data_IF_837715464004
#
_entry.id   IF_837715464004
#
_cell.length_a   1.000
_cell.length_b   1.000
_cell.length_c   1.000
_cell.angle_alpha   90.00
_cell.angle_beta   90.00
_cell.angle_gamma   90.00
#
_symmetry.space_group_name_H-M   'P 1'
#
loop_
_entity.id
_entity.type
_entity.pdbx_description
1 polymer ?
#
# COMPACT_ATOMS: atom_id res chain seq x y z
N UNK A 1 -28.94 -31.63 -27.26
CA UNK A 1 -27.78 -31.22 -26.07
C UNK A 1 -27.94 -29.74 -25.74
N UNK A 2 -28.77 -30.03 -24.66
CA UNK A 2 -29.18 -29.04 -23.72
C UNK A 2 -27.67 -27.93 -22.89
N UNK A 3 -27.04 -27.01 -23.42
CA UNK A 3 -26.12 -26.49 -22.79
C UNK A 3 -26.24 -26.06 -20.80
N UNK A 4 -26.21 -26.64 -20.39
CA UNK A 4 -26.71 -26.31 -18.86
C UNK A 4 -25.78 -25.23 -18.61
N UNK A 5 -26.43 -24.13 -18.57
CA UNK A 5 -25.63 -22.86 -18.22
C UNK A 5 -25.84 -23.18 -16.54
N UNK A 6 -24.66 -23.08 -15.83
CA UNK A 6 -24.03 -22.89 -14.75
C UNK A 6 -24.59 -21.27 -14.77
N UNK A 7 -25.57 -21.47 -13.27
CA UNK A 7 -25.65 -20.02 -13.10
C UNK A 7 -24.91 -19.02 -13.09
N UNK A 8 -25.06 -17.96 -13.88
CA UNK A 8 -23.93 -16.92 -14.22
C UNK A 8 -23.19 -16.71 -13.29
N UNK A 9 -22.35 -16.88 -12.92
CA UNK A 9 -21.72 -16.07 -12.08
C UNK A 9 -21.28 -14.83 -12.37
N UNK A 10 -22.10 -13.90 -11.75
CA UNK A 10 -21.59 -12.59 -12.31
C UNK A 10 -20.22 -12.52 -11.78
N UNK A 11 -19.57 -12.15 -12.90
CA UNK A 11 -17.87 -11.62 -12.89
C UNK A 11 -17.71 -10.47 -12.39
N UNK A 12 -17.89 -10.56 -11.12
CA UNK A 12 -18.24 -9.41 -9.51
C UNK A 12 -16.28 -9.77 -9.71
N UNK A 13 -15.44 -10.32 -10.21
CA UNK A 13 -14.36 -10.23 -10.24
C UNK A 13 -13.42 -8.31 -10.22
N UNK A 14 -14.15 -7.75 -11.69
CA UNK A 14 -13.96 -6.39 -11.64
C UNK A 14 -14.56 -5.73 -10.82
N UNK A 15 -15.31 -5.72 -10.26
CA UNK A 15 -16.04 -4.74 -8.86
C UNK A 15 -15.24 -4.81 -7.99
N UNK A 16 -15.00 -6.13 -7.50
CA UNK A 16 -13.93 -6.95 -6.18
C UNK A 16 -12.71 -6.56 -6.40
N UNK A 17 -12.09 -6.64 -7.40
CA UNK A 17 -10.60 -5.41 -7.70
C UNK A 17 -10.93 -3.99 -7.52
N UNK A 18 -11.73 -3.90 -8.16
CA UNK A 18 -11.66 -2.14 -7.80
C UNK A 18 -12.19 -1.74 -6.44
N UNK A 19 -12.86 -2.27 -5.69
CA UNK A 19 -13.33 -2.29 -4.07
C UNK A 19 -11.89 -2.31 -3.60
N UNK A 20 -11.79 -3.81 -3.52
CA UNK A 20 -10.13 -3.45 -2.90
C UNK A 20 -9.23 -2.86 -3.18
N UNK A 21 -8.70 -2.17 -4.51
CA UNK A 21 -8.23 -1.62 -5.07
C UNK A 21 -8.52 0.03 -3.82
N UNK A 22 -9.62 0.39 -3.80
CA UNK A 22 -10.33 1.69 -3.09
C UNK A 22 -10.27 1.62 -1.72
N UNK A 23 -10.42 0.36 -1.54
CA UNK A 23 -10.66 0.48 -0.04
C UNK A 23 -9.13 0.33 0.95
N UNK A 24 -8.04 -0.61 -0.21
CA UNK A 24 -6.87 -0.45 0.43
C UNK A 24 -6.13 0.70 0.29
N UNK A 25 -6.19 1.07 -0.80
CA UNK A 25 -5.54 2.35 -1.10
C UNK A 25 -5.82 3.92 -0.18
N UNK A 26 -7.25 3.57 -0.18
CA UNK A 26 -7.50 5.15 1.20
C UNK A 26 -6.84 4.45 2.38
N UNK A 27 -6.73 3.70 2.76
CA UNK A 27 -5.90 3.09 3.88
C UNK A 27 -4.20 3.31 3.48
N UNK A 28 -3.64 3.58 2.58
CA UNK A 28 -2.44 3.53 1.85
C UNK A 28 -1.53 2.48 1.46
N UNK A 29 -2.30 1.44 1.25
CA UNK A 29 -2.00 0.11 0.51
C UNK A 29 -2.66 0.18 -0.84
N UNK A 30 -2.39 1.05 -1.35
CA UNK A 30 -2.21 1.09 -3.28
C UNK A 30 -1.68 -0.16 -3.50
N UNK A 31 -2.55 -0.80 -5.25
CA UNK A 31 -1.67 -2.01 -5.87
C UNK A 31 -2.32 -3.46 -5.47
N UNK A 32 -2.94 -3.27 -4.50
CA UNK A 32 -3.74 -4.39 -3.84
C UNK A 32 -4.28 -5.53 -4.46
N UNK A 33 -5.55 -4.17 -5.32
CA UNK A 33 -6.79 -4.69 -6.13
C UNK A 33 -5.75 -5.32 -7.36
N UNK A 34 -4.88 -4.97 -8.13
CA UNK A 34 -4.09 -5.11 -9.07
C UNK A 34 -2.73 -6.96 -8.54
N UNK A 35 -2.55 -7.16 -7.05
CA UNK A 35 -2.01 -7.97 -7.11
C UNK A 35 -3.61 -9.16 -6.42
N UNK A 36 -4.05 -8.83 -6.21
CA UNK A 36 -5.43 -9.75 -5.92
C UNK A 36 -5.63 -10.46 -7.33
N UNK A 37 -5.54 -9.84 -8.89
CA UNK A 37 -6.17 -10.25 -10.13
C UNK A 37 -4.53 -10.66 -10.78
N UNK A 38 -3.46 -10.36 -10.15
CA UNK A 38 -2.24 -11.43 -10.11
C UNK A 38 -0.97 -10.70 -10.99
N UNK A 39 -1.74 -9.35 -11.27
CA UNK A 39 -0.86 -8.35 -12.24
C UNK A 39 -0.03 -7.73 -10.86
N UNK A 40 1.26 -8.34 -10.93
CA UNK A 40 2.32 -8.27 -9.61
C UNK A 40 3.13 -7.21 -9.71
N UNK A 41 3.43 -7.19 -11.14
CA UNK A 41 4.39 -5.74 -11.69
C UNK A 41 3.45 -4.37 -11.57
N UNK A 42 2.19 -3.79 -11.57
CA UNK A 42 1.46 -3.20 -11.66
C UNK A 42 1.01 -2.98 -10.08
N UNK A 43 0.86 -3.89 -9.20
CA UNK A 43 0.85 -3.94 -7.86
C UNK A 43 1.80 -3.23 -6.75
N UNK A 44 2.98 -4.44 -7.38
CA UNK A 44 3.78 -4.18 -6.37
C UNK A 44 4.80 -2.20 -6.81
N UNK A 45 4.68 -1.83 -8.21
CA UNK A 45 5.29 -0.69 -8.24
C UNK A 45 4.15 0.67 -8.06
N UNK A 46 2.93 -0.03 -8.25
CA UNK A 46 1.82 1.25 -7.45
C UNK A 46 2.15 1.44 -5.79
N UNK A 47 2.45 0.16 -4.98
CA UNK A 47 2.47 0.07 -3.52
C UNK A 47 4.10 0.74 -3.37
N UNK A 48 5.02 0.40 -4.13
CA UNK A 48 5.97 0.95 -3.94
C UNK A 48 6.28 2.56 -3.68
N UNK A 49 5.69 2.95 -5.43
CA UNK A 49 5.57 3.93 -5.57
C UNK A 49 4.53 5.28 -4.99
N UNK A 50 3.86 4.38 -3.95
CA UNK A 50 3.16 5.18 -3.26
C UNK A 50 3.15 5.03 -1.57
N UNK A 51 4.37 4.21 -1.57
CA UNK A 51 5.18 4.29 -0.09
C UNK A 51 5.91 5.58 -0.44
N UNK A 52 7.01 5.97 -1.49
CA UNK A 52 7.84 6.93 -2.15
C UNK A 52 6.79 7.95 -1.76
N UNK A 53 6.04 8.22 -2.31
CA UNK A 53 5.34 9.54 -1.77
C UNK A 53 4.57 9.80 -0.76
N UNK A 54 4.10 8.74 0.21
CA UNK A 54 3.96 9.36 1.30
C UNK A 54 5.09 9.14 2.19
N UNK A 55 6.05 8.46 2.54
CA UNK A 55 8.10 8.66 2.97
C UNK A 55 8.44 9.91 2.54
N UNK A 56 8.26 10.74 1.25
CA UNK A 56 8.49 12.08 1.15
C UNK A 56 7.70 12.85 1.64
N UNK A 57 6.28 12.61 1.45
CA UNK A 57 5.28 13.46 1.71
C UNK A 57 5.33 13.72 3.31
N UNK A 58 5.75 13.10 4.30
CA UNK A 58 5.85 12.34 6.13
C UNK A 58 7.02 12.88 6.30
N UNK A 59 8.58 12.62 5.76
CA UNK A 59 9.91 13.11 5.94
C UNK A 59 10.02 14.40 5.88
N UNK A 60 9.90 15.02 4.46
CA UNK A 60 10.04 16.49 4.00
C UNK A 60 9.49 17.44 5.38
N UNK A 61 8.58 17.14 5.86
CA UNK A 61 7.85 18.43 6.77
C UNK A 61 8.35 17.62 8.23
N UNK A 62 9.08 16.40 8.51
CA UNK A 62 9.40 16.25 9.78
C UNK A 62 10.77 16.59 9.82
N UNK A 63 11.40 16.78 8.98
CA UNK A 63 13.08 17.09 8.36
C UNK A 63 13.09 18.68 8.66
N UNK A 64 12.19 19.24 7.96
CA UNK A 64 12.12 20.81 8.12
C UNK A 64 10.79 21.70 9.40
N UNK A 65 10.55 20.39 10.33
CA UNK A 65 9.80 21.15 11.17
C UNK A 65 10.46 21.88 12.21
N UNK A 66 11.65 22.33 12.07
CA UNK A 66 12.21 23.17 12.98
C UNK A 66 11.97 24.58 12.44
N UNK A 67 11.83 24.86 11.25
CA UNK A 67 11.23 26.23 10.71
C UNK A 67 10.41 26.35 10.01
N UNK A 68 9.10 26.11 9.63
CA UNK A 68 8.27 26.55 9.14
C UNK A 68 6.48 26.01 9.87
N UNK A 69 5.89 26.33 10.30
CA UNK A 69 4.33 25.63 10.35
C UNK A 69 3.41 26.40 9.40
N UNK A 70 3.60 25.81 7.92
CA UNK A 70 3.25 26.24 7.32
C UNK A 70 3.33 25.10 6.23
N UNK A 71 4.52 24.62 6.36
CA UNK A 71 4.54 23.08 5.31
C UNK A 71 4.23 21.75 5.86
N UNK A 72 4.26 21.29 7.62
CA UNK A 72 3.76 20.61 8.11
C UNK A 72 1.57 20.45 7.81
N UNK A 73 0.97 21.62 7.57
CA UNK A 73 -0.37 21.57 7.49
C UNK A 73 -0.27 21.31 5.73
N UNK A 74 0.16 21.76 5.21
CA UNK A 74 -0.11 21.45 3.79
C UNK A 74 -0.04 19.96 3.70
N UNK A 75 0.86 19.53 4.01
CA UNK A 75 0.86 17.57 4.07
C UNK A 75 -0.87 16.96 4.49
N UNK A 76 -0.99 17.18 5.85
CA UNK A 76 -2.32 16.46 6.44
C UNK A 76 -3.28 17.56 5.35
N UNK A 77 -3.45 18.60 5.04
CA UNK A 77 -5.21 19.13 4.31
C UNK A 77 -4.55 18.32 2.72
N UNK A 78 -3.29 18.14 2.06
CA UNK A 78 -3.52 17.78 0.81
C UNK A 78 -3.54 16.10 0.54
N UNK A 79 -2.63 15.55 1.68
CA UNK A 79 -1.95 14.41 1.29
C UNK A 79 -3.35 13.35 1.25
N UNK A 80 -4.45 12.99 2.05
CA UNK A 80 -5.78 12.95 2.24
C UNK A 80 -6.61 13.30 0.93
N UNK A 81 -6.88 13.99 0.22
CA UNK A 81 -8.06 14.17 -0.63
C UNK A 81 -6.86 13.79 -1.99
N UNK A 82 -5.33 13.88 -1.79
CA UNK A 82 -4.91 13.14 -3.09
C UNK A 82 -4.91 11.40 -2.91
N UNK A 83 -5.06 10.70 -1.49
CA UNK A 83 -4.57 9.34 -1.18
C UNK A 83 -6.53 9.04 -1.86
N UNK A 84 -7.40 9.75 -1.79
CA UNK A 84 -9.01 9.44 -2.25
C UNK A 84 -8.91 9.27 -3.55
N UNK A 85 -8.46 10.34 -4.51
CA UNK A 85 -8.46 10.26 -5.76
C UNK A 85 -7.36 9.41 -6.18
N UNK A 86 -6.35 9.43 -5.72
CA UNK A 86 -5.37 8.05 -6.63
C UNK A 86 -5.62 6.85 -6.64
N UNK A 87 -6.40 6.36 -5.07
CA UNK A 87 -7.43 4.82 -4.82
C UNK A 87 -8.15 4.90 -5.72
N UNK A 88 -9.28 5.77 -6.02
CA UNK A 88 -10.28 6.18 -7.23
C UNK A 88 -9.82 5.65 -8.66
N UNK A 89 -8.68 6.72 -8.97
CA UNK A 89 -8.50 6.38 -10.62
C UNK A 89 -7.89 4.86 -10.67
N UNK A 90 -6.98 4.31 -9.45
CA UNK A 90 -6.28 3.27 -9.68
C UNK A 90 -7.46 2.31 -9.70
N UNK A 91 -8.41 2.05 -9.10
CA UNK A 91 -9.54 1.10 -8.89
C UNK A 91 -10.64 1.14 -10.34
N UNK A 92 -10.78 2.42 -10.35
CA UNK A 92 -10.99 2.40 -12.27
C UNK A 92 -9.82 1.51 -13.20
N UNK A 93 -9.15 1.81 -13.20
CA UNK A 93 -8.13 1.41 -14.32
C UNK A 93 -8.40 0.06 -14.21
N UNK A 94 -7.96 -0.51 -12.55
CA UNK A 94 -7.70 -2.02 -12.56
C UNK A 94 -9.65 -2.36 -13.17
N UNK A 95 -10.36 -1.54 -13.24
CA UNK A 95 -11.64 -2.50 -13.38
C UNK A 95 -11.81 -2.69 -15.25
N UNK A 96 -11.31 -1.67 -15.65
CA UNK A 96 -11.17 -1.70 -17.00
C UNK A 96 -9.80 -2.40 -17.56
N UNK A 97 -8.79 -3.00 -16.73
CA UNK A 97 -8.12 -4.17 -17.07
C UNK A 97 -8.83 -5.72 -16.99
N UNK A 98 -8.86 -5.49 -15.75
CA UNK A 98 -10.08 -6.98 -15.70
C UNK A 98 -11.42 -7.21 -16.72
N UNK A 99 -12.08 -6.13 -17.21
CA UNK A 99 -12.97 -6.29 -18.09
C UNK A 99 -12.15 -7.06 -19.69
N UNK A 100 -11.35 -5.87 -19.62
CA UNK A 100 -10.81 -6.01 -21.05
C UNK A 100 -9.55 -7.30 -21.21
N UNK A 101 -9.32 -7.97 -20.25
CA UNK A 101 -7.94 -9.20 -20.31
C UNK A 101 -8.64 -10.40 -19.65
N UNK A 102 -10.50 -10.31 -19.09
CA UNK A 102 -10.91 -10.85 -18.40
C UNK A 102 -9.87 -12.13 -17.10
N UNK A 103 -9.08 -11.09 -16.28
CA UNK A 103 -8.15 -11.40 -15.52
C UNK A 103 -9.20 -12.17 -14.15
N UNK A 104 -8.97 -13.22 -14.06
CA UNK A 104 -9.83 -13.67 -12.44
C UNK A 104 -9.06 -13.20 -11.33
N UNK A 105 -9.43 -12.84 -10.35
CA UNK A 105 -9.07 -12.72 -8.87
C UNK A 105 -9.09 -13.50 -8.06
N UNK A 106 -8.00 -14.19 -7.27
CA UNK A 106 -7.90 -14.63 -6.13
C UNK A 106 -7.31 -14.21 -5.39
N UNK A 107 -8.02 -14.90 -4.03
CA UNK A 107 -8.32 -14.13 -2.85
C UNK A 107 -6.75 -14.80 -1.63
N UNK A 108 -6.45 -15.47 -2.56
CA UNK A 108 -5.00 -16.04 -1.33
C UNK A 108 -3.97 -15.39 -1.87
N UNK A 109 -3.72 -14.58 -2.79
CA UNK A 109 -2.63 -13.33 -3.81
C UNK A 109 -3.03 -12.35 -2.65
N UNK A 110 -4.18 -11.62 -2.56
CA UNK A 110 -4.32 -10.66 -1.23
C UNK A 110 -4.11 -11.11 0.04
N UNK A 111 -4.21 -12.29 0.45
CA UNK A 111 -3.96 -13.02 1.84
C UNK A 111 -2.06 -12.68 1.34
N UNK A 112 -1.84 -13.31 1.17
CA UNK A 112 -0.12 -13.32 0.99
C UNK A 112 0.69 -11.73 0.87
N UNK A 113 0.00 -11.21 0.37
CA UNK A 113 0.39 -9.37 0.05
C UNK A 113 0.27 -9.24 1.20
N UNK A 114 -0.76 -9.32 1.95
CA UNK A 114 -1.19 -8.35 3.30
C UNK A 114 0.21 -8.71 4.36
N UNK A 115 0.30 -10.08 4.68
CA UNK A 115 1.04 -10.95 5.44
C UNK A 115 2.70 -10.54 5.23
N UNK A 116 3.50 -10.69 3.82
CA UNK A 116 4.45 -10.49 3.37
C UNK A 116 4.42 -8.78 3.77
N UNK A 117 3.56 -8.08 3.40
CA UNK A 117 3.40 -6.48 4.14
C UNK A 117 3.74 -6.31 5.15
N UNK A 118 3.11 -6.93 5.92
CA UNK A 118 2.92 -6.35 7.69
C UNK A 118 4.80 -7.22 8.32
N UNK A 119 5.19 -8.66 7.28
CA UNK A 119 6.40 -9.13 7.86
C UNK A 119 7.60 -7.74 7.66
N UNK A 120 7.52 -7.31 6.55
CA UNK A 120 8.13 -6.05 6.08
C UNK A 120 8.24 -5.05 6.91
N UNK A 121 7.04 -4.70 7.00
CA UNK A 121 6.68 -3.20 8.30
C UNK A 121 7.54 -3.94 9.75
N UNK A 122 7.24 -5.27 10.19
CA UNK A 122 7.81 -5.42 11.45
C UNK A 122 9.40 -5.49 11.24
N UNK A 123 10.04 -5.82 10.63
CA UNK A 123 11.68 -5.92 9.72
C UNK A 123 11.67 -4.46 10.29
N UNK A 124 11.11 -3.77 9.23
CA UNK A 124 11.35 -1.92 8.90
C UNK A 124 11.48 -1.33 10.27
N UNK A 125 11.06 -2.05 11.40
CA UNK A 125 10.35 -0.93 12.45
C UNK A 125 11.60 -2.02 13.70
N UNK A 126 11.73 -3.25 13.39
CA UNK A 126 12.36 -4.22 14.87
C UNK A 126 14.19 -3.64 14.62
N UNK A 127 14.59 -3.63 13.27
CA UNK A 127 16.02 -3.43 12.69
C UNK A 127 16.45 -2.25 13.40
N UNK A 128 15.71 -0.81 13.35
CA UNK A 128 16.53 0.33 14.25
C UNK A 128 16.44 0.02 15.51
N UNK A 129 15.05 0.11 15.76
CA UNK A 129 14.97 -0.38 17.37
C UNK A 129 16.29 -1.01 18.01
N UNK A 130 16.84 -2.28 17.20
CA UNK A 130 17.80 -3.13 17.79
C UNK A 130 19.26 -2.02 17.62
N UNK A 131 18.88 -1.40 16.37
CA UNK A 131 20.29 -0.85 16.04
C UNK A 131 20.12 0.02 17.40
N UNK A 132 19.32 0.89 17.39
CA UNK A 132 19.30 2.37 18.40
C UNK A 132 19.19 1.55 20.09
N UNK A 133 19.04 0.88 19.96
CA UNK A 133 18.87 -0.01 21.27
C UNK A 133 20.07 -0.37 21.89
N UNK A 134 21.20 -0.86 20.70
CA UNK A 134 22.69 -1.99 20.78
C UNK A 134 23.38 -1.06 20.96
N UNK A 135 23.47 0.47 20.47
CA UNK A 135 23.84 1.83 20.45
C UNK A 135 24.08 2.27 21.81
N UNK A 136 22.63 2.55 22.54
CA UNK A 136 22.74 3.03 23.85
C UNK A 136 23.40 1.66 24.71
N UNK A 137 23.22 0.98 24.73
CA UNK A 137 23.90 -0.75 25.89
C UNK A 137 25.81 -0.21 25.48
N UNK A 138 26.29 0.16 24.36
CA UNK A 138 27.24 0.02 23.87
C UNK A 138 27.80 1.43 25.24
N UNK A 139 26.98 2.41 24.54
CA UNK A 139 27.58 3.90 25.18
C UNK A 139 27.82 3.86 26.69
N UNK A 140 26.71 3.01 27.78
CA UNK A 140 26.86 2.68 28.72
C UNK A 140 28.21 2.41 29.56
N UNK A 141 28.45 1.01 28.42
CA UNK A 141 29.70 0.38 29.00
C UNK A 141 31.40 1.36 28.69
N UNK A 142 30.95 2.41 27.63
CA UNK A 142 32.25 2.88 27.76
C UNK A 142 32.42 3.94 28.41
N UNK A 143 31.45 4.70 28.90
CA UNK A 143 31.54 5.60 30.37
C UNK A 143 31.99 5.29 31.49
N UNK A 144 32.40 4.16 31.45
CA UNK A 144 32.22 3.62 32.93
C UNK A 144 33.70 3.07 32.92
N UNK A 145 34.80 3.36 32.48
CA UNK A 145 36.15 3.85 32.41
C UNK A 145 37.11 5.37 32.90
#
# INVERSE_FOLDING_TARGET
MNYQQSPTSYDSSDTIAMVIEIVFGIFGMLGMGWIYVGNYIMGIGLFVGWLVVLFVGMLIPTIFTTFTAGLGGFSYCCLPPLSIVGAIISGLRLRDYVRNTRAQGNIAHLIIAIIVALLLLCLAIAIPLFALGGFAIISESMGSY
#
